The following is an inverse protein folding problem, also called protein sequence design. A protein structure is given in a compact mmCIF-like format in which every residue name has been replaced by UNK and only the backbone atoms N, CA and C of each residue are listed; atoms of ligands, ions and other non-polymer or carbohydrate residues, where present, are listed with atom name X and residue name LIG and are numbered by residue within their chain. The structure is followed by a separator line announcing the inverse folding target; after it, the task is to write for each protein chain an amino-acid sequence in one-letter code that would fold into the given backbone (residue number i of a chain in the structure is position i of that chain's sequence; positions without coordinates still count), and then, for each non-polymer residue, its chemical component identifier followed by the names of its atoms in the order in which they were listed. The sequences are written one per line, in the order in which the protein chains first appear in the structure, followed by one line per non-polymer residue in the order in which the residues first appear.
data_IF_565874918789
#
_entry.id   IF_565874918789
#
_cell.length_a   1.000
_cell.length_b   1.000
_cell.length_c   1.000
_cell.angle_alpha   90.00
_cell.angle_beta   90.00
_cell.angle_gamma   90.00
#
_symmetry.space_group_name_H-M   'P 1'
#
loop_
_entity.id
_entity.type
_entity.pdbx_description
1 polymer ?
#
# COMPACT_ATOMS: atom_id res chain seq x y z
N UNK A 1 90.46 -27.65 46.71
CA UNK A 1 90.18 -26.44 45.95
C UNK A 1 88.62 -27.04 46.02
N UNK A 2 87.25 -26.51 46.65
CA UNK A 2 86.10 -26.59 46.42
C UNK A 2 85.69 -25.31 45.43
N UNK A 3 85.27 -25.87 44.19
CA UNK A 3 84.05 -24.72 43.36
C UNK A 3 82.67 -24.86 43.71
N UNK A 4 81.71 -24.11 44.53
CA UNK A 4 80.29 -24.26 44.30
C UNK A 4 80.02 -23.60 43.03
N UNK A 5 79.43 -24.21 42.61
CA UNK A 5 78.72 -23.55 41.59
C UNK A 5 77.09 -23.21 42.15
N UNK A 6 76.86 -22.30 42.60
CA UNK A 6 75.58 -21.19 42.54
C UNK A 6 74.61 -21.74 41.34
N UNK A 7 73.70 -22.45 41.14
CA UNK A 7 72.77 -21.87 40.56
C UNK A 7 71.22 -21.73 41.01
N UNK A 8 71.75 -20.07 40.23
CA UNK A 8 70.31 -19.15 40.43
C UNK A 8 69.31 -19.32 39.88
N UNK A 9 68.17 -20.05 40.26
CA UNK A 9 66.76 -20.38 39.43
C UNK A 9 66.60 -18.48 39.69
N UNK A 10 66.56 -17.92 38.05
CA UNK A 10 65.48 -17.44 38.06
C UNK A 10 64.38 -17.54 37.93
N UNK A 11 63.44 -17.34 38.66
CA UNK A 11 61.79 -18.02 38.38
C UNK A 11 61.63 -16.70 37.82
N UNK A 12 61.60 -16.65 36.68
CA UNK A 12 60.51 -15.73 35.72
C UNK A 12 59.27 -15.90 36.11
N UNK A 13 58.46 -15.11 36.95
CA UNK A 13 57.41 -15.14 37.43
C UNK A 13 56.43 -13.91 35.79
N UNK A 14 56.07 -14.70 35.04
CA UNK A 14 55.26 -14.18 34.22
C UNK A 14 54.08 -13.81 34.61
N UNK A 15 53.74 -12.50 34.92
CA UNK A 15 52.76 -11.71 35.41
C UNK A 15 51.60 -12.50 34.46
N UNK A 16 50.84 -13.01 35.19
CA UNK A 16 49.38 -13.35 35.03
C UNK A 16 48.70 -12.68 35.08
N UNK A 17 47.67 -11.80 33.54
CA UNK A 17 47.20 -10.36 33.70
C UNK A 17 46.10 -11.01 34.09
N UNK A 18 46.04 -10.38 35.49
CA UNK A 18 44.59 -11.22 36.30
C UNK A 18 43.40 -10.75 35.51
N UNK A 19 42.77 -11.35 34.34
CA UNK A 19 41.36 -10.87 33.82
C UNK A 19 40.35 -11.10 34.83
N UNK A 20 39.38 -10.32 35.08
CA UNK A 20 38.22 -10.59 35.91
C UNK A 20 37.85 -12.02 35.99
N UNK A 21 37.01 -12.24 37.34
CA UNK A 21 37.22 -13.49 37.39
C UNK A 21 35.23 -14.04 37.02
N UNK A 22 34.74 -14.81 36.30
CA UNK A 22 33.39 -14.67 36.28
C UNK A 22 32.55 -14.81 37.05
N UNK A 23 32.62 -15.17 38.79
CA UNK A 23 32.30 -14.89 39.68
C UNK A 23 32.22 -13.19 39.90
N UNK A 24 33.27 -12.53 39.74
CA UNK A 24 33.43 -10.97 40.34
C UNK A 24 32.63 -10.38 39.30
N UNK A 25 32.14 -10.70 37.61
CA UNK A 25 31.53 -10.30 36.64
C UNK A 25 30.10 -10.11 36.91
N UNK A 26 29.68 -11.48 37.20
CA UNK A 26 28.40 -11.56 37.55
C UNK A 26 28.02 -10.77 38.68
N UNK A 27 29.26 -11.05 40.16
CA UNK A 27 28.44 -10.20 40.81
C UNK A 27 27.92 -8.47 40.72
N UNK A 28 28.93 -7.93 39.95
CA UNK A 28 28.88 -6.73 39.00
C UNK A 28 27.89 -6.27 38.46
N UNK A 29 27.29 -7.36 37.58
CA UNK A 29 26.18 -7.60 36.94
C UNK A 29 24.94 -7.60 37.27
N UNK A 30 24.46 -8.27 38.47
CA UNK A 30 23.82 -8.72 38.87
C UNK A 30 23.14 -7.98 39.82
N UNK A 31 21.68 -7.57 39.68
CA UNK A 31 21.15 -6.84 40.55
C UNK A 31 19.64 -7.47 41.27
N UNK A 32 18.93 -6.70 42.03
CA UNK A 32 17.75 -7.52 42.26
C UNK A 32 16.58 -7.37 41.28
N UNK A 33 16.05 -8.55 40.78
CA UNK A 33 16.06 -8.96 39.46
C UNK A 33 16.20 -9.87 38.76
N UNK A 34 17.47 -9.88 38.86
CA UNK A 34 18.44 -10.97 37.87
C UNK A 34 17.72 -12.75 38.27
N UNK A 35 17.69 -12.88 37.02
CA UNK A 35 16.97 -14.40 37.16
C UNK A 35 18.41 -15.25 36.44
N UNK A 36 18.83 -14.79 35.91
CA UNK A 36 20.07 -15.51 35.41
C UNK A 36 21.24 -14.63 34.36
N UNK A 37 22.65 -15.15 34.49
CA UNK A 37 23.36 -14.35 33.54
C UNK A 37 24.32 -15.73 33.25
N UNK A 38 24.49 -15.57 31.37
CA UNK A 38 25.48 -16.46 31.05
C UNK A 38 26.40 -15.87 29.95
N UNK A 39 27.92 -16.50 29.65
CA UNK A 39 28.68 -15.56 29.30
C UNK A 39 28.55 -16.33 27.60
N UNK A 40 28.65 -15.02 26.76
CA UNK A 40 28.43 -15.53 25.26
C UNK A 40 29.67 -16.62 24.60
N UNK A 41 31.14 -16.51 25.29
CA UNK A 41 31.90 -16.97 24.74
C UNK A 41 32.86 -17.58 26.32
N UNK A 42 33.86 -17.82 26.27
CA UNK A 42 35.01 -18.71 26.93
C UNK A 42 36.01 -17.93 27.68
N UNK A 43 36.71 -16.96 26.92
CA UNK A 43 37.54 -15.98 27.20
C UNK A 43 36.76 -14.44 26.37
N UNK A 44 37.30 -13.65 27.38
CA UNK A 44 37.04 -12.13 27.22
C UNK A 44 38.04 -11.56 26.07
N UNK A 45 38.06 -10.52 25.58
CA UNK A 45 38.98 -10.02 24.25
C UNK A 45 39.47 -8.66 24.86
N UNK A 46 40.70 -8.39 24.67
CA UNK A 46 41.24 -6.98 24.48
C UNK A 46 41.48 -6.19 23.57
N UNK A 47 41.03 -4.77 23.27
CA UNK A 47 40.40 -4.07 22.79
C UNK A 47 40.85 -2.58 22.88
N UNK A 48 41.34 -1.84 21.28
CA UNK A 48 41.91 -0.31 22.04
C UNK A 48 40.57 0.43 21.80
N UNK A 49 40.15 1.35 22.76
CA UNK A 49 39.62 2.12 22.69
C UNK A 49 40.30 3.69 22.13
N UNK A 50 39.82 3.79 20.74
CA UNK A 50 40.13 5.41 20.31
C UNK A 50 39.83 6.58 20.83
N UNK A 51 38.62 6.10 21.21
CA UNK A 51 37.93 7.85 21.77
C UNK A 51 38.26 8.26 22.96
N UNK A 52 38.63 7.06 24.12
CA UNK A 52 39.31 7.51 25.92
C UNK A 52 40.91 7.29 25.77
N UNK A 53 41.16 6.78 24.82
CA UNK A 53 42.79 6.59 24.20
C UNK A 53 42.96 5.47 25.46
N UNK A 54 42.69 4.59 25.49
CA UNK A 54 43.23 3.41 26.81
C UNK A 54 42.23 1.84 25.88
N UNK A 55 43.19 0.96 26.76
CA UNK A 55 43.13 -0.59 26.42
C UNK A 55 41.57 -0.53 26.98
N UNK A 56 40.55 -1.66 26.93
CA UNK A 56 39.26 -2.38 27.51
C UNK A 56 40.01 -3.75 27.26
N UNK A 57 39.17 -4.34 28.05
CA UNK A 57 39.07 -5.66 28.51
C UNK A 57 37.21 -5.98 28.31
N UNK A 58 36.96 -6.50 26.78
CA UNK A 58 35.77 -7.03 27.40
C UNK A 58 35.00 -8.24 27.16
N UNK A 59 33.78 -8.60 27.42
CA UNK A 59 33.70 -9.93 27.88
C UNK A 59 31.53 -10.28 27.53
N UNK A 60 31.44 -10.96 26.53
CA UNK A 60 29.63 -10.88 25.74
C UNK A 60 29.14 -11.85 27.04
N UNK A 61 27.68 -10.91 27.41
CA UNK A 61 27.09 -11.98 28.40
C UNK A 61 25.58 -11.91 28.35
N UNK A 62 24.72 -12.78 28.54
CA UNK A 62 23.43 -12.77 28.19
C UNK A 62 22.56 -12.81 29.44
N UNK A 63 22.08 -11.58 30.39
CA UNK A 63 21.48 -11.12 31.30
C UNK A 63 19.76 -11.69 31.29
N UNK A 64 19.66 -12.29 31.87
CA UNK A 64 17.81 -12.80 31.87
C UNK A 64 17.37 -11.59 33.50
N UNK A 65 16.22 -11.01 33.30
CA UNK A 65 16.01 -10.18 34.39
C UNK A 65 14.46 -9.91 34.10
N UNK A 66 14.13 -9.06 35.80
CA UNK A 66 12.28 -8.79 35.40
C UNK A 66 12.56 -7.84 34.50
N UNK A 67 11.32 -7.24 33.80
CA UNK A 67 11.06 -6.38 33.05
C UNK A 67 10.37 -5.88 33.98
N UNK A 68 9.75 -4.60 33.50
CA UNK A 68 8.44 -3.63 34.10
C UNK A 68 7.34 -3.92 33.78
N UNK A 69 7.27 -5.05 32.76
CA UNK A 69 6.10 -5.69 33.06
C UNK A 69 6.10 -7.55 33.47
N UNK A 70 4.67 -7.18 34.29
CA UNK A 70 3.88 -8.54 35.00
C UNK A 70 4.41 -10.00 34.09
N UNK A 71 4.88 -10.95 34.79
CA UNK A 71 4.68 -11.80 33.94
C UNK A 71 6.04 -12.37 32.51
N UNK A 72 6.28 -10.57 32.03
CA UNK A 72 7.45 -10.97 31.10
C UNK A 72 8.92 -10.86 31.73
N UNK A 73 10.24 -11.37 30.85
CA UNK A 73 11.27 -11.31 31.46
C UNK A 73 12.11 -10.55 30.20
N UNK A 74 12.99 -9.66 30.61
CA UNK A 74 13.72 -9.05 29.73
C UNK A 74 15.25 -9.81 29.60
N UNK A 75 15.51 -10.36 28.21
CA UNK A 75 16.95 -10.30 28.19
C UNK A 75 17.55 -9.81 27.74
N UNK A 76 18.88 -9.17 28.12
CA UNK A 76 19.59 -7.87 27.76
C UNK A 76 21.30 -8.72 27.47
N UNK A 77 21.26 -8.50 25.63
CA UNK A 77 22.78 -9.00 25.30
C UNK A 77 23.37 -7.87 25.64
N UNK A 78 24.69 -7.81 26.24
CA UNK A 78 25.75 -6.94 26.14
C UNK A 78 27.51 -7.65 26.01
N UNK A 79 28.14 -6.60 26.65
CA UNK A 79 29.14 -7.15 27.18
C UNK A 79 29.52 -5.83 28.24
N UNK A 80 30.39 -6.71 29.30
CA UNK A 80 31.36 -6.26 30.60
C UNK A 80 32.48 -5.53 29.85
N UNK A 81 32.69 -4.10 30.39
CA UNK A 81 33.50 -3.89 29.83
C UNK A 81 34.73 -3.12 31.24
N UNK A 82 35.58 -3.74 30.84
CA UNK A 82 36.93 -3.10 31.89
C UNK A 82 38.28 -2.15 31.11
N UNK A 83 38.16 -1.21 31.80
CA UNK A 83 39.52 -0.10 31.60
C UNK A 83 40.63 -0.79 32.13
N UNK A 84 42.03 -0.45 31.61
CA UNK A 84 42.78 -1.07 31.76
C UNK A 84 43.72 0.15 32.61
N UNK A 85 44.04 0.33 34.24
CA UNK A 85 44.40 1.07 35.08
C UNK A 85 46.10 0.74 35.35
N UNK A 86 46.96 0.25 34.06
CA UNK A 86 48.12 0.16 34.58
C UNK A 86 48.70 -0.92 35.36
N UNK A 87 49.96 -1.73 35.68
CA UNK A 87 50.35 -2.68 36.05
C UNK A 87 49.38 -4.18 35.60
N UNK A 88 49.32 -4.31 34.47
CA UNK A 88 48.25 -5.73 34.07
C UNK A 88 46.80 -6.04 34.38
N UNK A 89 46.50 -4.29 35.52
CA UNK A 89 45.04 -4.40 35.98
C UNK A 89 43.94 -3.75 35.36
N UNK A 90 42.81 -4.79 35.95
CA UNK A 90 41.05 -3.81 35.30
C UNK A 90 40.57 -3.65 36.10
N UNK A 91 39.91 -2.59 35.81
CA UNK A 91 38.51 -1.96 36.49
C UNK A 91 37.60 -2.00 35.93
N UNK A 92 36.29 -2.64 36.44
CA UNK A 92 35.06 -2.39 35.65
C UNK A 92 34.56 -0.81 35.91
N UNK A 93 34.22 -0.93 34.50
CA UNK A 93 33.39 0.64 34.10
C UNK A 93 31.93 0.55 33.35
N UNK A 94 31.25 -0.60 33.05
CA UNK A 94 30.67 -0.34 32.22
C UNK A 94 30.01 -1.67 31.87
N UNK A 95 28.52 -1.91 32.06
CA UNK A 95 27.79 -2.81 30.92
C UNK A 95 27.55 -1.90 29.62
N UNK A 96 27.58 -2.51 28.58
CA UNK A 96 27.31 -2.43 27.57
C UNK A 96 25.95 -3.01 26.58
N UNK A 97 24.70 -2.60 26.53
CA UNK A 97 23.92 -3.18 25.70
C UNK A 97 23.87 -2.94 24.59
N UNK A 98 24.05 -4.30 23.95
CA UNK A 98 23.85 -4.83 22.12
C UNK A 98 22.39 -4.74 21.74
N UNK A 99 21.89 -5.41 22.70
CA UNK A 99 20.63 -5.58 22.26
C UNK A 99 19.34 -5.81 23.35
N UNK A 100 18.57 -5.54 23.46
CA UNK A 100 17.23 -6.13 24.37
C UNK A 100 16.43 -7.42 23.81
N UNK A 101 15.68 -8.40 24.36
CA UNK A 101 14.69 -8.91 23.83
C UNK A 101 13.50 -9.45 25.22
N UNK A 102 12.41 -9.85 24.94
CA UNK A 102 11.57 -9.88 26.12
C UNK A 102 10.92 -11.21 25.32
N UNK A 103 10.98 -12.19 26.78
CA UNK A 103 10.20 -13.57 26.84
C UNK A 103 9.21 -13.73 27.71
N UNK A 104 7.81 -14.22 27.27
CA UNK A 104 7.23 -14.73 27.66
C UNK A 104 6.09 -14.14 27.73
N UNK A 105 5.84 -13.52 26.42
CA UNK A 105 4.56 -12.95 25.40
C UNK A 105 4.62 -14.21 24.88
N UNK A 106 3.07 -14.36 24.10
CA UNK A 106 2.72 -15.53 23.19
C UNK A 106 2.70 -15.08 21.86
N UNK A 107 3.43 -15.32 21.24
CA UNK A 107 2.92 -15.12 20.09
C UNK A 107 2.09 -15.07 18.75
N UNK A 108 1.80 -14.32 18.13
CA UNK A 108 0.14 -13.63 16.90
C UNK A 108 -0.02 -14.94 16.62
N UNK A 109 -1.16 -15.20 16.34
CA UNK A 109 -1.93 -16.57 15.74
C UNK A 109 -1.87 -15.87 14.12
N UNK A 110 -1.57 -16.91 13.71
CA UNK A 110 -1.79 -16.87 11.96
C UNK A 110 -3.01 -16.53 11.62
N UNK A 111 -3.77 -16.69 12.32
CA UNK A 111 -5.69 -15.93 12.08
C UNK A 111 -5.04 -14.24 12.49
N UNK A 112 -4.59 -13.71 13.44
CA UNK A 112 -4.15 -12.52 14.13
C UNK A 112 -3.55 -11.69 12.81
N UNK A 113 -2.99 -12.51 12.06
CA UNK A 113 -1.60 -12.34 11.53
C UNK A 113 -2.36 -11.65 10.21
N UNK A 114 -3.14 -12.84 9.96
CA UNK A 114 -4.00 -12.56 8.60
C UNK A 114 -5.08 -11.63 8.34
N UNK A 115 -5.61 -11.74 9.83
CA UNK A 115 -7.29 -10.96 10.05
C UNK A 115 -6.58 -9.13 9.68
N UNK A 116 -5.14 -8.53 10.24
CA UNK A 116 -4.68 -7.67 10.15
C UNK A 116 -3.94 -7.09 8.65
N UNK A 117 -3.38 -8.27 8.61
CA UNK A 117 -2.54 -7.98 7.20
C UNK A 117 -3.53 -7.98 5.81
N UNK A 118 -5.04 -7.82 5.92
CA UNK A 118 -5.65 -8.66 5.13
C UNK A 118 -6.23 -6.88 5.07
N UNK A 119 -6.22 -6.15 5.94
CA UNK A 119 -6.83 -4.64 5.95
C UNK A 119 -6.01 -3.99 4.96
N UNK A 120 -5.18 -4.04 4.64
CA UNK A 120 -4.32 -3.13 3.88
C UNK A 120 -3.05 -4.06 3.33
N UNK A 121 -3.49 -4.57 2.21
CA UNK A 121 -2.52 -5.18 0.79
C UNK A 121 -1.16 -5.25 0.36
N UNK A 122 -2.16 -3.77 0.14
CA UNK A 122 -0.68 -2.45 -0.74
C UNK A 122 0.70 -2.38 0.32
N UNK A 123 -0.04 -2.07 1.55
CA UNK A 123 0.90 -2.02 2.50
C UNK A 123 1.89 -3.36 2.84
N UNK A 124 1.23 -4.57 2.99
CA UNK A 124 2.30 -5.59 3.05
C UNK A 124 3.11 -5.64 2.00
N UNK A 125 2.48 -5.85 0.43
CA UNK A 125 3.53 -5.93 -0.46
C UNK A 125 4.21 -4.79 -1.24
N UNK A 126 4.23 -3.46 -0.78
CA UNK A 126 4.59 -1.78 -1.07
C UNK A 126 5.28 -2.17 -2.40
N UNK A 127 6.18 -2.13 -2.75
CA UNK A 127 6.39 -1.79 -4.09
C UNK A 127 6.29 -2.98 -5.09
N UNK A 128 6.47 -4.14 -4.23
CA UNK A 128 5.66 -5.63 -5.15
C UNK A 128 4.16 -5.49 -5.36
N UNK A 129 3.41 -4.25 -4.89
CA UNK A 129 2.27 -4.64 -4.66
C UNK A 129 1.77 -4.53 -6.72
N UNK A 130 2.13 -3.37 -7.38
CA UNK A 130 2.04 -2.99 -8.75
C UNK A 130 2.90 -4.17 -9.44
N UNK A 131 3.48 -5.08 -8.94
CA UNK A 131 4.81 -5.68 -10.05
C UNK A 131 4.63 -7.60 -10.01
N UNK A 132 3.57 -7.69 -8.78
CA UNK A 132 2.92 -9.16 -8.80
C UNK A 132 1.95 -9.42 -9.55
N UNK A 133 1.81 -10.14 -10.51
CA UNK A 133 0.84 -10.27 -11.56
C UNK A 133 0.32 -11.53 -11.18
N UNK A 134 0.76 -12.75 -10.28
CA UNK A 134 0.14 -13.95 -9.67
C UNK A 134 0.82 -14.65 -8.41
N UNK A 135 -0.02 -14.68 -7.35
CA UNK A 135 -0.10 -15.72 -6.44
C UNK A 135 -0.29 -17.09 -6.45
N UNK A 136 0.99 -17.96 -6.25
CA UNK A 136 0.77 -19.28 -6.04
C UNK A 136 -0.33 -19.72 -4.77
N UNK A 137 0.15 -18.57 -3.11
CA UNK A 137 -0.50 -19.47 -2.42
C UNK A 137 -0.59 -17.81 -1.61
N UNK A 138 -1.36 -17.73 -0.41
CA UNK A 138 -1.55 -16.30 0.06
C UNK A 138 -0.30 -16.43 1.15
N UNK A 139 0.20 -15.01 1.08
CA UNK A 139 1.24 -15.19 2.36
C UNK A 139 0.78 -15.49 3.83
N UNK A 140 1.93 -16.91 3.79
CA UNK A 140 1.93 -17.84 5.32
C UNK A 140 3.13 -17.43 5.93
N UNK A 141 3.20 -17.88 7.34
CA UNK A 141 4.82 -17.84 8.02
C UNK A 141 5.53 -18.55 7.74
N UNK A 142 6.90 -18.12 7.72
CA UNK A 142 7.66 -19.04 7.29
C UNK A 142 8.08 -20.22 7.87
N UNK A 143 8.40 -21.48 7.60
CA UNK A 143 8.78 -22.65 8.84
C UNK A 143 9.28 -22.64 9.89
N UNK A 144 10.91 -21.81 9.66
CA UNK A 144 11.06 -21.11 11.39
C UNK A 144 11.09 -19.26 10.85
N UNK A 145 9.80 -18.82 11.98
CA UNK A 145 9.61 -17.43 11.74
C UNK A 145 10.60 -16.83 12.32
N UNK A 146 11.45 -17.06 12.73
CA UNK A 146 12.35 -16.61 14.10
C UNK A 146 11.81 -14.79 14.72
N UNK A 147 10.69 -15.61 15.50
CA UNK A 147 10.48 -14.57 16.13
C UNK A 147 11.08 -13.69 17.12
N UNK A 148 10.57 -11.93 16.65
CA UNK A 148 11.77 -11.17 17.37
C UNK A 148 11.00 -9.95 18.52
N UNK A 149 10.98 -9.98 19.45
CA UNK A 149 10.17 -9.23 20.61
C UNK A 149 11.06 -7.72 20.49
N UNK A 150 10.47 -7.35 20.26
CA UNK A 150 11.82 -5.44 20.19
C UNK A 150 10.92 -5.15 21.76
N UNK A 151 9.32 -4.94 21.99
CA UNK A 151 9.06 -4.63 23.05
C UNK A 151 7.73 -5.65 23.38
N UNK A 152 7.35 -5.57 24.39
CA UNK A 152 6.10 -6.29 24.89
C UNK A 152 5.02 -5.80 23.54
N UNK A 153 5.00 -4.70 23.21
CA UNK A 153 3.86 -4.25 21.71
C UNK A 153 4.37 -4.12 20.87
N UNK A 154 5.58 -4.95 20.58
CA UNK A 154 6.05 -5.32 19.09
C UNK A 154 7.02 -6.31 18.90
N UNK A 155 6.55 -7.01 17.95
CA UNK A 155 7.17 -8.48 17.84
C UNK A 155 7.62 -8.52 16.00
N UNK A 156 8.70 -9.06 15.30
CA UNK A 156 8.89 -8.84 13.70
C UNK A 156 9.15 -10.28 13.78
N UNK A 157 8.78 -10.94 12.38
CA UNK A 157 8.88 -12.17 12.19
C UNK A 157 9.19 -12.89 10.61
N UNK A 158 9.15 -13.64 10.42
CA UNK A 158 9.29 -14.39 8.70
C UNK A 158 8.06 -14.67 8.34
N UNK A 159 7.32 -14.14 7.24
CA UNK A 159 6.10 -14.44 6.39
C UNK A 159 7.00 -15.26 5.16
N UNK A 160 6.43 -15.82 4.29
CA UNK A 160 7.19 -17.07 3.11
C UNK A 160 5.65 -16.78 1.85
N UNK A 161 6.15 -16.37 1.26
CA UNK A 161 5.20 -16.37 -0.06
C UNK A 161 5.65 -16.69 -1.54
N UNK A 162 4.82 -17.27 -2.60
CA UNK A 162 5.61 -17.70 -3.98
C UNK A 162 4.86 -16.60 -4.77
N UNK A 163 5.09 -16.38 -5.95
CA UNK A 163 4.51 -15.52 -6.71
C UNK A 163 5.41 -15.19 -8.04
N UNK A 164 4.97 -14.65 -9.00
CA UNK A 164 5.47 -14.21 -9.94
C UNK A 164 5.17 -12.54 -10.32
N UNK A 165 6.52 -12.07 -10.89
CA UNK A 165 6.39 -10.66 -10.68
C UNK A 165 7.43 -9.74 -12.02
N UNK A 166 6.81 -8.85 -12.58
CA UNK A 166 7.28 -8.16 -13.71
C UNK A 166 8.68 -7.33 -12.89
N UNK A 167 9.76 -7.90 -14.01
CA UNK A 167 11.11 -7.44 -13.27
C UNK A 167 12.08 -7.05 -14.27
N UNK A 168 11.32 -6.53 -15.49
CA UNK A 168 11.66 -5.49 -16.44
C UNK A 168 10.56 -5.71 -17.61
N UNK A 169 11.17 -4.97 -18.36
CA UNK A 169 9.79 -4.11 -19.36
C UNK A 169 9.53 -5.72 -20.88
N UNK A 170 10.59 -6.72 -20.59
CA UNK A 170 10.61 -7.75 -20.95
C UNK A 170 10.71 -8.98 -20.71
N UNK A 171 10.51 -8.86 -19.03
CA UNK A 171 10.62 -10.49 -18.07
C UNK A 171 9.94 -10.54 -16.97
N UNK A 172 9.56 -11.40 -16.97
CA UNK A 172 9.12 -12.16 -15.21
C UNK A 172 9.66 -13.12 -15.07
N UNK A 173 9.62 -12.60 -13.33
CA UNK A 173 10.19 -13.77 -12.39
C UNK A 173 9.48 -14.52 -11.38
N UNK A 174 9.17 -15.74 -11.54
CA UNK A 174 9.03 -16.69 -10.63
C UNK A 174 9.86 -16.82 -9.05
N UNK A 175 9.26 -16.16 -8.22
CA UNK A 175 10.14 -16.49 -7.23
C UNK A 175 9.70 -16.76 -5.64
N UNK A 176 10.06 -17.57 -4.71
CA UNK A 176 9.98 -18.23 -3.55
C UNK A 176 10.79 -17.04 -2.52
N UNK A 177 9.94 -15.67 -1.44
CA UNK A 177 10.58 -14.86 -0.72
C UNK A 177 10.23 -14.84 0.53
N UNK A 178 10.87 -14.16 1.38
CA UNK A 178 10.51 -13.89 2.73
C UNK A 178 10.30 -12.65 3.02
N UNK A 179 9.32 -12.15 3.66
CA UNK A 179 8.94 -10.88 4.26
C UNK A 179 8.71 -10.98 5.67
N UNK A 180 9.88 -9.62 5.87
CA UNK A 180 10.11 -9.35 7.21
C UNK A 180 8.82 -8.47 7.60
N UNK A 181 8.07 -8.79 8.38
CA UNK A 181 6.67 -8.55 8.97
C UNK A 181 6.80 -8.19 10.60
N UNK A 182 6.46 -6.84 11.12
CA UNK A 182 6.23 -6.61 12.44
C UNK A 182 5.26 -6.07 12.91
N UNK A 183 4.29 -6.28 14.05
CA UNK A 183 3.24 -5.67 14.49
C UNK A 183 3.40 -4.66 15.43
N UNK A 184 2.57 -4.20 15.79
CA UNK A 184 2.41 -3.34 16.87
C UNK A 184 1.32 -2.70 17.53
N UNK A 185 1.04 -2.91 18.44
CA UNK A 185 -0.45 -2.60 19.38
C UNK A 185 0.46 -1.48 20.78
N UNK A 186 -0.65 -1.16 20.95
CA UNK A 186 -0.59 0.16 22.24
C UNK A 186 -0.70 -0.68 23.67
N UNK A 187 -1.02 -1.92 23.82
CA UNK A 187 -0.78 -2.09 24.81
C UNK A 187 -0.37 -3.74 25.02
N UNK A 188 0.15 -4.01 26.18
CA UNK A 188 0.71 -5.85 25.98
C UNK A 188 -0.50 -6.59 25.96
N UNK A 189 -1.69 -6.48 26.34
CA UNK A 189 -2.98 -7.39 26.65
C UNK A 189 -4.22 -7.32 24.95
N UNK A 190 -4.00 -5.84 24.67
CA UNK A 190 -4.42 -5.66 23.53
C UNK A 190 -4.38 -6.06 22.52
N UNK A 191 -5.03 -5.34 20.95
CA UNK A 191 -5.33 -6.23 19.82
C UNK A 191 -4.09 -5.41 19.20
N UNK A 192 -3.81 -6.25 17.78
CA UNK A 192 -2.67 -5.60 16.98
C UNK A 192 -2.95 -4.46 15.86
N UNK A 193 -3.11 -3.62 16.02
CA UNK A 193 -3.35 -2.54 15.50
C UNK A 193 -2.68 -2.06 14.25
N UNK A 194 -1.77 -2.69 13.79
CA UNK A 194 -0.74 -1.94 12.71
C UNK A 194 0.29 -3.16 12.22
N UNK A 195 1.22 -3.00 11.27
CA UNK A 195 2.23 -3.38 10.79
C UNK A 195 3.30 -2.43 9.95
N UNK A 196 4.50 -2.96 9.87
CA UNK A 196 5.14 -2.86 9.00
C UNK A 196 5.52 -4.29 8.06
N UNK A 197 5.96 -4.17 6.65
CA UNK A 197 5.95 -5.45 5.72
C UNK A 197 7.43 -4.84 4.68
N UNK A 198 8.32 -5.61 4.34
CA UNK A 198 9.37 -5.48 3.77
C UNK A 198 9.66 -7.03 3.25
N UNK A 199 10.13 -7.28 1.85
CA UNK A 199 10.51 -7.86 1.57
C UNK A 199 12.15 -8.25 1.93
N UNK A 200 12.38 -9.30 2.10
CA UNK A 200 14.32 -9.41 2.92
C UNK A 200 14.73 -9.49 2.01
N UNK A 201 16.11 -8.43 2.21
CA UNK A 201 17.20 -7.84 0.98
C UNK A 201 18.09 -9.42 1.18
N UNK A 202 18.39 -10.13 2.17
CA UNK A 202 19.29 -11.51 2.40
C UNK A 202 18.90 -11.85 0.91
N UNK A 203 19.97 -12.50 0.26
CA UNK A 203 20.16 -13.46 -0.39
C UNK A 203 19.66 -14.88 -0.40
N UNK A 204 19.62 -15.11 0.69
CA UNK A 204 19.14 -16.77 1.23
C UNK A 204 17.69 -16.88 1.60
N UNK A 205 17.21 -15.56 1.82
CA UNK A 205 15.92 -15.40 1.66
C UNK A 205 14.85 -15.22 0.33
N UNK A 206 15.96 -15.62 -0.33
CA UNK A 206 15.16 -15.29 -1.92
C UNK A 206 15.20 -16.43 -2.69
N UNK A 207 14.71 -17.49 -3.07
CA UNK A 207 14.69 -18.72 -4.25
C UNK A 207 14.09 -18.39 -5.28
N UNK A 208 14.73 -17.78 -6.58
CA UNK A 208 13.99 -17.34 -7.77
C UNK A 208 14.16 -19.25 -8.42
N UNK A 209 12.97 -19.29 -9.09
CA UNK A 209 12.67 -20.83 -9.74
C UNK A 209 12.81 -20.70 -10.84
N UNK A 210 12.16 -19.72 -11.80
CA UNK A 210 11.86 -19.40 -13.34
C UNK A 210 11.99 -17.93 -14.03
N UNK A 211 12.69 -17.83 -14.91
CA UNK A 211 12.47 -16.68 -15.40
C UNK A 211 11.65 -16.56 -16.95
N UNK A 212 10.92 -15.80 -17.22
CA UNK A 212 10.47 -16.00 -18.38
C UNK A 212 10.30 -14.35 -19.41
N UNK A 213 11.06 -14.93 -20.53
CA UNK A 213 10.92 -13.37 -21.71
C UNK A 213 9.45 -12.95 -22.87
N UNK A 214 9.06 -11.84 -22.64
CA UNK A 214 8.02 -11.76 -23.04
C UNK A 214 8.47 -10.57 -24.03
N UNK A 215 7.57 -10.18 -24.93
CA UNK A 215 7.40 -8.54 -25.86
C UNK A 215 7.26 -7.95 -25.01
N UNK A 216 7.52 -6.75 -25.39
CA UNK A 216 6.99 -5.65 -24.11
C UNK A 216 5.60 -5.00 -24.52
N UNK A 217 4.98 -5.42 -25.72
CA UNK A 217 3.75 -5.48 -25.60
C UNK A 217 2.73 -6.52 -24.33
N UNK A 218 3.46 -8.18 -24.63
CA UNK A 218 3.11 -9.08 -23.49
C UNK A 218 3.52 -8.69 -22.02
N UNK A 219 4.53 -7.96 -21.83
CA UNK A 219 4.57 -7.53 -20.64
C UNK A 219 3.32 -6.43 -19.99
N UNK A 220 2.91 -5.15 -21.24
CA UNK A 220 1.79 -4.40 -20.77
C UNK A 220 0.82 -4.82 -20.33
N UNK A 221 0.23 -6.42 -21.68
CA UNK A 221 -0.97 -7.11 -20.75
C UNK A 221 -0.86 -7.38 -19.74
N UNK A 222 0.22 -8.30 -19.21
CA UNK A 222 0.50 -8.09 -17.50
C UNK A 222 0.41 -7.59 -16.54
N UNK A 223 0.85 -6.02 -17.21
CA UNK A 223 0.84 -5.02 -16.06
C UNK A 223 -1.10 -4.79 -15.47
N UNK A 224 -1.85 -4.91 -16.93
CA UNK A 224 -2.89 -5.16 -16.15
C UNK A 224 -3.51 -6.36 -16.05
N UNK A 225 -3.04 -7.65 -14.97
CA UNK A 225 -3.42 -8.38 -14.35
C UNK A 225 -2.43 -8.43 -12.94
N UNK A 226 -1.98 -7.18 -12.56
CA UNK A 226 -1.18 -6.71 -10.93
C UNK A 226 -2.35 -7.12 -10.23
N UNK A 227 -1.48 -7.34 -8.80
CA UNK A 227 -2.43 -7.33 -7.64
C UNK A 227 -3.09 -6.05 -7.48
N UNK A 228 -2.18 -5.08 -7.87
CA UNK A 228 -2.62 -3.34 -7.88
C UNK A 228 -4.06 -3.11 -8.66
N UNK A 229 -3.99 -3.73 -10.01
CA UNK A 229 -4.89 -3.43 -11.14
C UNK A 229 -6.38 -4.62 -10.82
N UNK A 230 -5.75 -5.36 -10.21
CA UNK A 230 -6.70 -6.20 -10.20
C UNK A 230 -7.87 -5.89 -9.03
N UNK A 231 -7.21 -5.72 -7.90
CA UNK A 231 -8.15 -5.15 -6.68
C UNK A 231 -8.70 -4.22 -6.87
N UNK A 232 -7.83 -3.00 -7.46
CA UNK A 232 -8.73 -2.09 -7.61
C UNK A 232 -9.89 -2.14 -8.93
N UNK A 233 -9.52 -2.97 -9.98
CA UNK A 233 -10.58 -3.36 -10.21
C UNK A 233 -11.96 -3.77 -9.65
N UNK A 234 -11.52 -4.74 -8.98
CA UNK A 234 -12.28 -5.63 -8.04
C UNK A 234 -13.44 -4.74 -7.30
N UNK A 235 -12.34 -3.25 -6.71
CA UNK A 235 -13.34 -2.15 -5.89
C UNK A 235 -14.25 -1.52 -6.86
N UNK A 236 -13.73 -0.96 -8.07
CA UNK A 236 -14.38 -0.33 -9.13
C UNK A 236 -15.49 -1.08 -9.40
N UNK A 237 -15.60 -2.47 -9.84
CA UNK A 237 -16.48 -3.12 -10.09
C UNK A 237 -17.43 -3.12 -8.86
N UNK A 238 -17.57 -3.43 -7.97
CA UNK A 238 -18.04 -3.54 -6.74
C UNK A 238 -19.01 -2.06 -7.24
N UNK A 239 -18.12 -1.08 -6.74
CA UNK A 239 -18.83 0.70 -6.76
C UNK A 239 -19.77 0.67 -7.94
N UNK A 240 -19.60 0.59 -9.05
CA UNK A 240 -20.35 0.64 -10.11
C UNK A 240 -21.70 -0.52 -10.57
N UNK A 241 -21.04 -1.56 -10.02
CA UNK A 241 -22.61 -2.33 -9.54
C UNK A 241 -23.34 -2.06 -8.42
N UNK A 242 -23.01 -1.06 -7.66
CA UNK A 242 -23.79 -0.90 -6.51
C UNK A 242 -24.67 0.58 -6.94
N UNK A 243 -23.80 1.48 -7.96
CA UNK A 243 -24.16 2.53 -8.59
C UNK A 243 -25.75 2.12 -9.75
N UNK A 244 -25.26 1.24 -10.57
CA UNK A 244 -26.39 0.52 -10.96
C UNK A 244 -27.75 0.37 -10.44
N UNK A 245 -27.57 0.03 -9.45
CA UNK A 245 -28.73 -0.21 -8.77
C UNK A 245 -29.70 1.35 -8.74
N UNK A 246 -28.97 2.26 -8.68
CA UNK A 246 -30.09 3.59 -8.87
C UNK A 246 -30.04 4.12 -10.13
N UNK A 247 -30.34 3.59 -11.32
CA UNK A 247 -31.06 4.10 -12.58
C UNK A 247 -30.69 2.77 -13.82
N UNK A 248 -31.67 2.35 -14.15
CA UNK A 248 -31.91 1.52 -15.39
C UNK A 248 -31.52 2.19 -16.58
N UNK A 249 -30.63 1.89 -17.29
CA UNK A 249 -29.68 2.18 -18.48
C UNK A 249 -30.56 1.81 -19.89
N UNK A 250 -31.48 1.68 -20.83
CA UNK A 250 -32.05 1.07 -21.47
C UNK A 250 -31.04 1.11 -22.58
N UNK A 251 -31.56 0.05 -23.71
CA UNK A 251 -30.52 -0.12 -24.92
C UNK A 251 -31.25 0.57 -25.92
N UNK A 252 -29.88 1.81 -25.92
CA UNK A 252 -30.59 2.76 -26.59
C UNK A 252 -30.52 2.40 -28.86
N UNK A 253 -31.69 2.88 -29.54
CA UNK A 253 -32.42 2.60 -30.43
C UNK A 253 -30.58 3.61 -31.58
N UNK A 254 -30.75 4.90 -30.98
CA UNK A 254 -30.01 5.98 -31.48
C UNK A 254 -29.46 6.88 -30.42
N UNK A 255 -28.22 7.36 -31.57
CA UNK A 255 -28.07 8.56 -30.79
C UNK A 255 -28.77 9.86 -29.57
N UNK A 256 -29.88 9.95 -30.53
CA UNK A 256 -30.73 11.12 -30.32
C UNK A 256 -31.51 10.83 -28.59
N UNK A 257 -32.07 9.70 -28.58
CA UNK A 257 -32.46 8.94 -27.41
C UNK A 257 -31.59 8.39 -26.68
N UNK A 258 -30.45 8.37 -26.48
CA UNK A 258 -29.34 8.33 -25.79
C UNK A 258 -28.95 9.52 -24.99
N UNK A 259 -29.04 10.88 -25.70
CA UNK A 259 -29.18 12.14 -25.04
C UNK A 259 -30.24 12.51 -24.48
N UNK A 260 -31.16 12.10 -24.96
CA UNK A 260 -32.46 12.71 -23.97
C UNK A 260 -32.32 12.13 -22.60
N UNK A 261 -31.81 10.51 -23.01
CA UNK A 261 -32.18 10.21 -21.51
C UNK A 261 -31.10 10.28 -20.49
N UNK A 262 -29.96 10.95 -21.51
CA UNK A 262 -28.91 11.09 -20.24
C UNK A 262 -29.51 13.02 -20.02
N UNK A 263 -29.92 13.58 -20.76
CA UNK A 263 -30.52 15.03 -20.55
C UNK A 263 -31.70 15.20 -19.22
N UNK A 264 -32.26 14.03 -19.26
CA UNK A 264 -33.72 13.45 -18.43
C UNK A 264 -32.59 13.28 -16.82
N UNK A 265 -31.67 12.31 -17.07
CA UNK A 265 -30.89 12.17 -15.82
C UNK A 265 -30.31 13.71 -15.18
N UNK A 266 -29.62 13.95 -16.01
CA UNK A 266 -28.92 15.59 -15.64
C UNK A 266 -29.79 16.02 -15.03
N UNK A 267 -30.97 16.75 -15.42
CA UNK A 267 -32.25 17.26 -15.07
C UNK A 267 -32.72 16.92 -13.43
N UNK A 268 -33.53 15.51 -13.86
CA UNK A 268 -34.49 15.01 -12.74
C UNK A 268 -33.84 13.67 -11.83
N UNK A 269 -32.82 13.70 -12.34
CA UNK A 269 -32.02 12.73 -11.54
C UNK A 269 -31.16 13.14 -9.99
N UNK A 270 -30.42 12.14 -9.89
CA UNK A 270 -29.15 12.24 -8.89
C UNK A 270 -27.69 12.20 -9.75
N UNK A 271 -26.93 12.90 -8.85
CA UNK A 271 -25.40 12.82 -9.07
C UNK A 271 -24.94 11.38 -9.20
N UNK A 272 -25.03 10.21 -8.28
CA UNK A 272 -25.07 9.34 -8.21
C UNK A 272 -25.95 8.18 -9.82
N UNK A 273 -27.17 8.72 -9.62
CA UNK A 273 -27.79 8.42 -11.29
C UNK A 273 -27.05 8.49 -12.56
N UNK A 274 -26.62 9.74 -12.56
CA UNK A 274 -25.64 10.53 -13.62
C UNK A 274 -24.63 9.28 -13.80
N UNK A 275 -23.91 9.31 -12.81
CA UNK A 275 -22.09 8.87 -12.44
C UNK A 275 -22.56 7.14 -13.47
N UNK A 276 -23.34 6.53 -12.76
CA UNK A 276 -23.97 5.40 -13.21
C UNK A 276 -24.35 5.20 -14.35
N UNK A 277 -24.68 6.32 -15.42
CA UNK A 277 -25.44 6.08 -16.71
C UNK A 277 -24.00 6.34 -17.04
N UNK A 278 -23.51 7.53 -16.82
CA UNK A 278 -21.90 7.47 -17.40
C UNK A 278 -20.83 6.64 -17.79
N UNK A 279 -20.67 5.68 -16.50
CA UNK A 279 -19.69 4.18 -16.52
C UNK A 279 -20.64 3.75 -17.39
N UNK A 280 -21.80 3.45 -18.00
CA UNK A 280 -22.31 1.97 -18.46
C UNK A 280 -22.32 2.79 -20.59
N UNK A 281 -22.49 3.94 -20.40
CA UNK A 281 -22.59 4.96 -21.91
C UNK A 281 -20.92 5.53 -22.44
N UNK A 282 -19.69 5.58 -21.55
CA UNK A 282 -18.73 6.19 -21.80
C UNK A 282 -17.97 4.98 -22.85
N UNK A 283 -17.44 5.74 -23.92
CA UNK A 283 -16.33 4.34 -24.94
C UNK A 283 -15.08 3.74 -23.93
N UNK A 284 -14.28 2.95 -24.32
CA UNK A 284 -13.24 2.42 -23.65
C UNK A 284 -12.46 3.56 -23.39
N UNK A 285 -11.63 4.32 -24.17
CA UNK A 285 -10.61 5.17 -23.78
C UNK A 285 -11.38 6.38 -23.10
N UNK A 286 -12.05 6.62 -22.15
CA UNK A 286 -12.31 7.15 -20.86
C UNK A 286 -11.85 6.33 -19.67
N UNK A 287 -11.60 4.97 -19.80
CA UNK A 287 -10.92 4.13 -18.64
C UNK A 287 -9.93 3.80 -18.77
N UNK A 288 -9.51 3.57 -17.90
CA UNK A 288 -7.82 2.88 -17.51
C UNK A 288 -8.05 1.39 -18.68
N UNK A 289 -6.26 1.38 -19.45
CA UNK A 289 -6.54 0.70 -20.57
C UNK A 289 -6.55 -0.83 -19.48
N UNK A 290 -7.37 -1.82 -20.45
CA UNK A 290 -7.96 -3.02 -19.53
C UNK A 290 -8.79 -3.05 -18.59
N UNK A 291 -9.27 -1.98 -18.48
CA UNK A 291 -10.10 -1.87 -17.26
C UNK A 291 -11.94 -1.69 -17.97
N UNK A 292 -12.95 -1.79 -17.37
CA UNK A 292 -14.08 -1.50 -18.16
C UNK A 292 -14.96 -0.41 -17.19
N UNK A 293 -14.17 -0.15 -15.81
CA UNK A 293 -15.61 1.03 -14.92
C UNK A 293 -14.49 1.31 -14.21
N UNK A 294 -13.07 1.48 -14.43
CA UNK A 294 -12.03 2.36 -13.44
C UNK A 294 -11.74 3.63 -14.71
N UNK A 295 -12.37 4.71 -14.25
CA UNK A 295 -12.27 6.37 -14.92
C UNK A 295 -10.43 6.44 -15.33
N UNK A 296 -10.13 6.54 -16.35
CA UNK A 296 -8.71 7.54 -16.12
C UNK A 296 -8.77 8.64 -14.87
N UNK A 297 -7.70 8.83 -14.49
CA UNK A 297 -7.75 10.31 -13.29
C UNK A 297 -8.20 11.24 -13.84
N UNK A 298 -8.13 11.97 -15.10
CA UNK A 298 -8.49 12.97 -15.86
C UNK A 298 -10.22 12.89 -16.00
N UNK A 299 -10.76 11.96 -16.08
CA UNK A 299 -11.74 11.12 -16.80
C UNK A 299 -12.59 11.52 -15.35
N UNK A 300 -12.54 10.87 -14.64
CA UNK A 300 -12.80 11.36 -12.86
C UNK A 300 -13.05 12.27 -12.27
N UNK A 301 -11.87 13.33 -12.74
CA UNK A 301 -12.19 14.76 -12.14
C UNK A 301 -12.98 15.38 -12.87
N UNK A 302 -13.06 15.54 -14.56
CA UNK A 302 -13.68 15.85 -15.66
C UNK A 302 -15.52 15.42 -15.26
N UNK A 303 -15.83 14.17 -14.56
CA UNK A 303 -16.80 13.50 -13.99
C UNK A 303 -17.64 14.37 -12.81
N UNK A 304 -16.75 14.62 -11.94
CA UNK A 304 -16.72 15.11 -10.82
C UNK A 304 -17.00 16.15 -10.90
N UNK A 305 -16.37 17.00 -11.98
CA UNK A 305 -16.56 18.74 -11.98
C UNK A 305 -18.12 18.66 -12.64
N UNK A 306 -18.36 18.16 -13.79
CA UNK A 306 -19.65 18.24 -14.31
C UNK A 306 -21.01 17.72 -13.39
N UNK A 307 -20.55 16.53 -12.66
CA UNK A 307 -21.66 16.62 -11.16
C UNK A 307 -21.67 17.44 -10.60
N UNK A 308 -20.62 18.17 -10.13
CA UNK A 308 -20.74 19.46 -8.91
C UNK A 308 -21.90 20.45 -10.14
N UNK A 309 -21.37 20.93 -11.41
CA UNK A 309 -21.66 22.13 -11.74
C UNK A 309 -23.32 21.68 -12.06
N UNK A 310 -23.92 20.28 -12.10
CA UNK A 310 -25.50 20.22 -12.71
C UNK A 310 -25.40 19.94 -11.66
N UNK A 311 -25.48 19.50 -10.63
CA UNK A 311 -26.14 19.39 -9.21
C UNK A 311 -26.15 19.85 -7.78
N UNK A 312 -24.78 20.55 -7.57
CA UNK A 312 -24.49 20.82 -6.61
C UNK A 312 -24.31 21.89 -6.29
N UNK A 313 -24.21 23.26 -7.64
CA UNK A 313 -23.98 24.64 -7.60
C UNK A 313 -24.50 25.56 -7.16
N UNK A 314 -25.03 26.76 -7.54
CA UNK A 314 -25.88 27.90 -6.93
C UNK A 314 -27.11 27.66 -8.30
N UNK A 315 -26.62 27.73 -9.49
CA UNK A 315 -27.52 27.03 -10.34
C UNK A 315 -27.15 25.80 -10.88
N UNK A 316 -28.04 24.95 -11.27
CA UNK A 316 -27.83 23.62 -11.56
C UNK A 316 -28.72 23.71 -12.85
N UNK A 317 -27.77 22.32 -13.40
CA UNK A 317 -28.39 21.94 -14.91
C UNK A 317 -29.73 22.27 -15.41
N UNK A 318 -31.19 21.50 -14.21
CA UNK A 318 -32.00 21.59 -14.17
C UNK A 318 -32.85 23.26 -14.70
N UNK A 319 -32.23 24.14 -14.20
CA UNK A 319 -32.63 25.49 -13.91
C UNK A 319 -31.74 26.35 -15.07
N UNK A 320 -30.71 25.48 -15.90
CA UNK A 320 -30.79 25.93 -17.13
C UNK A 320 -31.05 25.61 -17.95
N UNK A 321 -31.19 24.37 -18.17
CA UNK A 321 -32.38 23.85 -19.06
C UNK A 321 -33.59 23.49 -19.48
N UNK A 322 -34.50 23.37 -20.15
CA UNK A 322 -35.70 23.36 -20.48
C UNK A 322 -35.96 21.40 -20.13
N UNK A 323 -36.94 20.84 -20.19
CA UNK A 323 -37.46 19.58 -19.91
C UNK A 323 -37.55 18.75 -21.63
N UNK A 324 -37.86 19.37 -22.61
CA UNK A 324 -37.75 19.44 -23.96
C UNK A 324 -37.17 20.43 -24.75
N UNK A 325 -35.55 20.65 -24.55
CA UNK A 325 -34.91 21.49 -25.19
C UNK A 325 -35.02 21.40 -26.79
N UNK A 326 -34.73 22.23 -27.30
CA UNK A 326 -34.14 22.38 -28.76
C UNK A 326 -32.65 21.30 -28.76
N UNK A 327 -32.74 20.56 -29.90
CA UNK A 327 -31.44 19.38 -30.23
C UNK A 327 -31.14 19.88 -31.63
N UNK A 328 -29.93 20.44 -31.40
CA UNK A 328 -29.14 20.21 -32.75
C UNK A 328 -27.99 18.91 -32.97
N UNK A 329 -28.69 18.38 -34.21
CA UNK A 329 -27.79 16.71 -34.38
C UNK A 329 -26.89 17.29 -35.64
N UNK A 330 -25.90 16.66 -35.79
CA UNK A 330 -24.69 17.12 -36.92
C UNK A 330 -23.75 15.96 -36.99
N UNK A 331 -24.05 15.29 -38.05
CA UNK A 331 -22.99 14.45 -38.48
C UNK A 331 -21.58 15.08 -38.31
N UNK A 332 -20.67 13.96 -37.56
CA UNK A 332 -19.38 14.34 -37.63
C UNK A 332 -18.36 14.06 -38.31
N UNK A 333 -17.91 15.25 -39.04
CA UNK A 333 -17.36 14.71 -40.39
C UNK A 333 -18.25 13.92 -41.60
N UNK A 334 -17.47 13.13 -42.35
CA UNK A 334 -18.01 12.49 -43.27
C UNK A 334 -18.55 10.69 -42.53
N UNK A 335 -18.45 10.94 -41.21
CA UNK A 335 -19.19 10.04 -40.82
C UNK A 335 -20.54 9.91 -40.54
N UNK A 336 -20.72 8.49 -40.93
CA UNK A 336 -22.43 7.93 -41.30
C UNK A 336 -22.90 7.39 -39.97
N UNK A 337 -22.13 7.12 -38.61
CA UNK A 337 -22.86 6.68 -37.41
C UNK A 337 -22.28 7.63 -36.16
N UNK A 338 -21.37 8.47 -36.30
CA UNK A 338 -21.10 9.30 -35.36
C UNK A 338 -21.46 10.69 -35.61
N UNK A 339 -22.68 11.25 -34.56
CA UNK A 339 -23.24 12.40 -34.64
C UNK A 339 -22.79 13.12 -33.62
N UNK A 340 -22.60 14.29 -33.45
CA UNK A 340 -22.60 15.78 -32.54
C UNK A 340 -24.32 16.21 -32.26
N UNK A 341 -24.51 16.04 -31.05
CA UNK A 341 -25.46 16.17 -30.52
C UNK A 341 -25.47 17.67 -29.45
N UNK A 342 -25.87 18.68 -29.98
CA UNK A 342 -26.40 19.68 -28.82
C UNK A 342 -27.37 19.91 -27.69
N UNK A 343 -27.68 20.14 -27.39
CA UNK A 343 -28.83 20.83 -26.30
C UNK A 343 -28.02 22.32 -25.67
N UNK A 344 -29.71 22.64 -26.32
CA UNK A 344 -30.01 24.27 -25.62
C UNK A 344 -30.06 24.80 -24.41
N UNK A 345 -29.39 25.29 -24.04
CA UNK A 345 -29.98 25.96 -22.70
C UNK A 345 -31.26 26.98 -23.00
N UNK A 346 -31.78 27.21 -21.76
CA UNK A 346 -33.02 28.29 -21.78
C UNK A 346 -32.22 29.65 -21.88
N UNK A 347 -31.15 29.71 -21.36
CA UNK A 347 -30.10 30.78 -20.89
C UNK A 347 -29.27 31.01 -22.06
N UNK A 348 -28.97 32.32 -22.96
CA UNK A 348 -27.82 32.58 -24.20
C UNK A 348 -26.41 31.85 -23.52
N UNK A 349 -25.78 31.54 -24.59
CA UNK A 349 -24.80 30.59 -24.25
C UNK A 349 -24.44 29.48 -23.32
N UNK A 350 -25.36 29.14 -23.44
CA UNK A 350 -25.30 27.60 -22.14
C UNK A 350 -25.87 26.60 -23.45
N UNK A 351 -24.72 26.11 -23.59
CA UNK A 351 -24.79 24.63 -24.86
C UNK A 351 -24.01 23.90 -24.33
N UNK A 352 -24.81 22.42 -23.97
CA UNK A 352 -24.51 21.30 -23.52
C UNK A 352 -23.59 20.27 -24.58
N UNK A 353 -22.78 19.49 -24.79
CA UNK A 353 -22.81 18.05 -26.00
C UNK A 353 -22.64 17.29 -25.83
N UNK A 354 -22.50 16.21 -26.91
CA UNK A 354 -22.62 15.07 -26.78
C UNK A 354 -21.76 14.40 -28.15
N UNK A 355 -20.85 13.80 -28.22
CA UNK A 355 -20.48 13.03 -29.44
C UNK A 355 -20.35 11.91 -29.08
N UNK A 356 -21.88 11.07 -30.11
CA UNK A 356 -21.96 10.24 -29.89
C UNK A 356 -21.76 9.03 -30.60
N UNK A 357 -20.67 7.55 -30.95
CA UNK A 357 -20.52 7.27 -31.71
C UNK A 357 -21.07 5.42 -31.62
N UNK A 358 -21.21 4.60 -32.93
CA UNK A 358 -21.25 2.77 -32.39
C UNK A 358 -19.70 2.18 -32.36
N UNK A 359 -19.81 1.61 -31.43
CA UNK A 359 -18.16 0.82 -31.41
C UNK A 359 -18.74 0.02 -31.25
N UNK A 360 -17.61 -1.15 -31.64
CA UNK A 360 -17.34 -2.65 -31.27
C UNK A 360 -16.95 -3.14 -29.81
N UNK A 361 -17.46 -3.54 -28.63
CA UNK A 361 -17.31 -3.66 -27.53
C UNK A 361 -17.06 -5.25 -27.23
N UNK A 362 -16.67 -5.98 -28.12
CA UNK A 362 -16.50 -7.61 -28.10
C UNK A 362 -17.25 -8.30 -29.21
N UNK A 363 -17.06 -9.63 -28.93
CA UNK A 363 -18.07 -10.08 -29.79
C UNK A 363 -18.87 -11.58 -28.72
N UNK A 364 -19.66 -11.53 -29.33
CA UNK A 364 -20.19 -13.04 -29.18
C UNK A 364 -20.68 -13.78 -30.10
N UNK A 365 -19.83 -15.63 -29.49
CA UNK A 365 -20.04 -15.90 -30.27
C UNK A 365 -19.54 -16.01 -32.11
N UNK A 366 -18.65 -15.64 -31.99
CA UNK A 366 -17.67 -15.04 -33.35
C UNK A 366 -18.49 -13.84 -34.00
N UNK A 367 -19.64 -12.88 -33.60
CA UNK A 367 -20.42 -11.76 -34.21
C UNK A 367 -19.84 -10.78 -33.21
N UNK A 368 -19.44 -9.45 -34.13
CA UNK A 368 -18.94 -8.75 -33.39
C UNK A 368 -20.27 -7.93 -32.67
N UNK A 369 -20.10 -7.45 -31.36
CA UNK A 369 -21.09 -6.86 -30.53
C UNK A 369 -20.89 -5.23 -31.06
N UNK A 370 -21.92 -4.70 -30.58
CA UNK A 370 -21.96 -2.78 -31.13
C UNK A 370 -22.44 -2.44 -30.03
N UNK A 371 -22.50 -1.35 -29.69
CA UNK A 371 -22.93 -0.35 -28.63
C UNK A 371 -23.16 1.05 -29.11
N UNK A 372 -23.57 1.45 -29.06
CA UNK A 372 -24.08 3.35 -28.38
C UNK A 372 -23.26 3.94 -27.31
N UNK A 373 -21.87 4.83 -27.65
CA UNK A 373 -20.96 5.44 -26.61
C UNK A 373 -21.02 6.67 -26.95
N UNK A 374 -20.34 7.43 -25.88
CA UNK A 374 -20.32 8.45 -25.57
C UNK A 374 -18.46 8.69 -26.07
N UNK A 375 -17.85 9.26 -26.97
CA UNK A 375 -16.85 9.64 -27.28
C UNK A 375 -15.86 11.06 -26.56
N UNK A 376 -16.80 11.52 -26.21
CA UNK A 376 -16.44 12.77 -25.82
C UNK A 376 -18.35 13.64 -25.31
N UNK A 377 -17.84 14.57 -24.30
CA UNK A 377 -19.17 15.45 -24.29
C UNK A 377 -18.70 16.87 -23.16
N UNK A 378 -19.44 17.13 -23.02
CA UNK A 378 -19.42 19.17 -22.52
C UNK A 378 -20.66 19.05 -21.84
N UNK A 379 -20.76 19.64 -20.53
CA UNK A 379 -21.72 19.79 -20.02
C UNK A 379 -21.55 21.46 -19.60
N UNK A 380 -22.22 22.10 -20.13
CA UNK A 380 -22.26 23.45 -19.45
C UNK A 380 -23.40 23.85 -18.26
N UNK A 381 -22.93 24.75 -17.67
CA UNK A 381 -23.75 25.33 -16.63
C UNK A 381 -23.45 26.56 -16.07
N UNK A 382 -23.96 27.67 -16.71
CA UNK A 382 -23.39 29.28 -16.52
C UNK A 382 -23.99 28.99 -14.51
N UNK A 383 -22.95 30.23 -14.04
CA UNK A 383 -23.18 30.16 -12.42
C UNK A 383 -22.92 31.24 -12.47
N UNK A 384 -23.28 32.63 -13.73
CA UNK A 384 -22.91 34.12 -13.39
C UNK A 384 -24.42 34.56 -13.10
N UNK A 385 -24.04 35.96 -12.40
CA UNK A 385 -25.39 36.27 -11.36
C UNK A 385 -26.63 36.88 -12.68
N UNK A 386 -26.36 36.95 -13.65
CA UNK A 386 -26.82 37.40 -15.03
C UNK A 386 -27.71 36.70 -15.62
N UNK A 387 -27.09 35.24 -15.46
CA UNK A 387 -27.72 34.07 -15.98
C UNK A 387 -29.11 33.58 -15.15
N UNK A 388 -28.79 33.93 -13.51
CA UNK A 388 -29.54 33.52 -12.52
C UNK A 388 -31.07 34.32 -12.62
N UNK A 389 -30.56 35.82 -12.84
CA UNK A 389 -31.18 36.72 -12.57
C UNK A 389 -32.24 36.58 -14.12
N UNK A 390 -31.86 36.32 -15.26
CA UNK A 390 -32.48 36.31 -16.32
C UNK A 390 -33.87 34.91 -16.29
N UNK A 391 -33.12 33.79 -15.61
CA UNK A 391 -34.14 32.74 -15.13
C UNK A 391 -35.24 32.88 -14.28
N UNK A 392 -35.03 33.63 -13.37
CA UNK A 392 -35.52 34.24 -12.31
C UNK A 392 -36.69 35.62 -12.65
N UNK A 393 -36.55 36.06 -13.80
CA UNK A 393 -36.96 36.55 -14.26
C UNK A 393 -38.49 36.31 -14.69
N UNK A 394 -38.66 35.04 -14.96
CA UNK A 394 -39.65 34.61 -15.44
C UNK A 394 -40.32 34.34 -14.30
N UNK A 395 -41.46 34.72 -14.19
CA UNK A 395 -43.36 34.48 -13.35
C UNK A 395 -43.76 32.95 -13.97
N UNK A 396 -43.42 32.38 -14.80
CA UNK A 396 -43.83 31.05 -15.13
C UNK A 396 -43.06 30.63 -16.29
N UNK A 397 -42.32 29.15 -15.49
CA UNK A 397 -41.58 28.42 -16.64
C UNK A 397 -41.71 28.36 -17.86
N UNK A 398 -42.89 28.11 -18.01
CA UNK A 398 -43.51 28.14 -19.54
C UNK A 398 -43.32 29.26 -20.53
N UNK A 399 -42.96 30.38 -20.16
CA UNK A 399 -42.65 31.93 -20.78
C UNK A 399 -40.94 31.21 -21.03
N UNK A 400 -40.38 30.51 -20.29
CA UNK A 400 -39.11 30.51 -20.50
C UNK A 400 -39.02 29.39 -21.42
N UNK A 401 -39.39 28.01 -20.98
CA UNK A 401 -39.73 27.01 -21.83
C UNK A 401 -40.62 26.29 -22.79
N UNK A 402 -41.11 27.33 -23.71
CA UNK A 402 -42.39 26.91 -24.11
C UNK A 402 -42.65 25.70 -24.93
N UNK A 403 -41.78 24.64 -24.85
CA UNK A 403 -42.15 23.28 -25.45
C UNK A 403 -42.35 22.67 -24.71
N UNK A 404 -41.71 22.59 -22.95
CA UNK A 404 -41.88 21.91 -21.93
C UNK A 404 -43.77 21.51 -21.89
#
# INVERSE_FOLDING_TARGET
MRISILLIFLSVYGVLQAQPSEAEIKKQITNEGTKSVKFTKTTGTRQWNSDIGNWEWVRGVEIIRKSDYPGIDLVVLGDVVYQYTGAGKYSYWKFRTISNQYLGIPNPTAAEIKNLLSKDWPKFYGYYFHKIIKEYSEPDLANDPKWFWHTPNSVEFKMKLKFDHIISYTEVETVEAIWNVRLYRDDPKGEWKNFIANRSQEASDSKISGVQKYTAEQVRDLEKQTLAFTLSEQKAKKDADALAKSVTVPAFTNPEEMVRFIHNILRNGTANQFRAVMLQVLAPGFFIEGSKVQLQPVQEQNLANVITAAYNNKATYKIMYCEKPPLQVENWGNSATRKTIRITGAVNNCNSYFIVDRMAVGYVEGVAQTKLVIIEYGIYVRQDQDAINFVNSFSDRKKLCPND
#
